data_IF_655856551768
#
_entry.id   IF_655856551768
#
_cell.length_a   1.000
_cell.length_b   1.000
_cell.length_c   1.000
_cell.angle_alpha   90.00
_cell.angle_beta   90.00
_cell.angle_gamma   90.00
#
_symmetry.space_group_name_H-M   'P 1'
#
loop_
_entity.id
_entity.type
_entity.pdbx_description
1 polymer ?
#
# COMPACT_ATOMS: atom_id res chain seq x y z
N UNK A 1 17.15 2.86 15.04
CA UNK A 1 17.21 2.57 13.66
C UNK A 1 18.94 1.94 13.21
N UNK A 2 18.60 0.73 12.91
CA UNK A 2 19.61 -0.14 12.95
C UNK A 2 20.81 0.16 12.11
N UNK A 3 20.39 0.57 10.88
CA UNK A 3 21.56 1.39 10.16
C UNK A 3 22.18 2.45 10.55
N UNK A 4 21.31 3.32 11.02
CA UNK A 4 22.08 5.01 11.56
C UNK A 4 22.39 4.63 12.77
N UNK A 5 22.68 3.53 13.56
CA UNK A 5 23.40 2.96 14.70
C UNK A 5 24.72 2.78 14.10
N UNK A 6 24.76 1.64 12.88
CA UNK A 6 25.98 1.51 12.75
C UNK A 6 26.61 2.15 12.30
N UNK A 7 26.28 3.60 11.50
CA UNK A 7 27.22 4.18 10.96
C UNK A 7 27.91 5.41 12.10
N UNK A 8 27.43 5.64 12.93
CA UNK A 8 27.12 6.16 14.20
C UNK A 8 28.44 5.15 14.91
N UNK A 9 28.48 3.88 15.05
CA UNK A 9 29.62 3.11 15.62
C UNK A 9 30.74 2.94 14.66
N UNK A 10 30.92 2.64 13.08
CA UNK A 10 31.94 2.76 12.24
C UNK A 10 32.57 4.25 11.67
N UNK A 11 32.11 5.24 12.61
CA UNK A 11 32.36 6.65 12.52
C UNK A 11 32.35 7.26 10.53
N UNK A 12 31.32 6.52 10.02
CA UNK A 12 30.56 7.24 8.96
C UNK A 12 29.73 8.11 9.25
N UNK A 13 30.47 9.12 8.30
CA UNK A 13 29.17 10.60 8.09
C UNK A 13 27.97 9.93 7.28
N UNK A 14 27.14 10.66 7.63
CA UNK A 14 25.85 10.86 6.72
C UNK A 14 25.34 11.97 7.04
N UNK A 15 24.39 12.64 5.78
CA UNK A 15 23.25 13.73 6.24
C UNK A 15 21.71 13.40 5.99
N UNK A 16 21.01 13.49 6.84
CA UNK A 16 19.64 13.12 6.58
C UNK A 16 19.58 14.16 4.77
N UNK A 17 19.14 13.54 3.94
CA UNK A 17 18.85 14.18 3.02
C UNK A 17 17.10 13.56 2.18
N UNK A 18 16.53 14.52 1.68
CA UNK A 18 15.52 14.23 0.52
C UNK A 18 15.72 13.51 -0.39
N UNK A 19 14.75 12.60 -1.00
CA UNK A 19 15.31 12.38 -2.17
C UNK A 19 14.50 13.06 -2.85
N UNK A 20 15.06 13.51 -3.97
CA UNK A 20 14.05 14.62 -5.15
C UNK A 20 14.74 14.45 -6.50
N UNK A 21 13.95 14.41 -7.23
CA UNK A 21 13.82 14.88 -9.02
C UNK A 21 14.09 13.30 -9.69
N UNK A 22 15.39 13.03 -10.47
CA UNK A 22 15.38 11.67 -11.11
C UNK A 22 15.40 10.21 -10.31
N UNK A 23 16.02 10.51 -9.08
CA UNK A 23 15.67 9.57 -8.28
C UNK A 23 14.22 9.14 -7.32
N UNK A 24 13.64 10.00 -6.87
CA UNK A 24 12.51 10.19 -6.60
C UNK A 24 11.49 9.43 -8.03
N UNK A 25 11.71 10.08 -8.99
CA UNK A 25 10.78 9.67 -10.24
C UNK A 25 10.83 7.70 -10.28
N UNK A 26 11.95 7.45 -10.53
CA UNK A 26 12.74 6.65 -10.70
C UNK A 26 11.98 5.30 -9.34
N UNK A 27 11.99 5.52 -8.06
CA UNK A 27 11.69 4.94 -6.79
C UNK A 27 10.50 4.85 -6.97
N UNK A 28 9.39 5.96 -7.37
CA UNK A 28 7.98 6.02 -7.35
C UNK A 28 7.26 5.28 -8.59
N UNK A 29 8.29 5.14 -9.73
CA UNK A 29 7.68 4.53 -11.07
C UNK A 29 8.02 3.15 -10.49
N UNK A 30 8.77 2.45 -10.27
CA UNK A 30 8.88 0.78 -9.90
C UNK A 30 8.10 0.87 -9.34
N UNK A 31 7.50 1.58 -7.41
CA UNK A 31 6.44 1.22 -6.92
C UNK A 31 5.39 0.76 -7.37
N UNK A 32 5.08 2.47 -8.31
CA UNK A 32 3.44 2.26 -9.11
C UNK A 32 3.51 0.81 -9.92
N UNK A 33 5.00 0.41 -10.92
CA UNK A 33 4.78 -0.85 -11.68
C UNK A 33 4.39 -2.02 -10.62
N UNK A 34 4.90 -1.76 -9.81
CA UNK A 34 5.26 -3.43 -8.37
C UNK A 34 3.54 -3.99 -8.37
N UNK A 35 2.89 -2.45 -8.37
CA UNK A 35 1.56 -2.80 -7.49
C UNK A 35 0.22 -3.18 -8.82
N UNK A 36 0.77 -2.63 -9.91
CA UNK A 36 0.25 -3.14 -11.27
C UNK A 36 0.67 -4.74 -11.53
N UNK A 37 1.90 -5.10 -11.13
CA UNK A 37 1.94 -6.48 -11.25
C UNK A 37 1.15 -7.57 -9.85
N UNK A 38 0.96 -6.79 -8.76
CA UNK A 38 0.25 -7.25 -7.98
C UNK A 38 -1.37 -7.28 -8.40
N UNK A 39 -1.96 -6.73 -9.26
CA UNK A 39 -3.11 -6.39 -10.13
C UNK A 39 -3.94 -5.33 -9.64
N UNK A 40 -3.19 -4.37 -9.00
CA UNK A 40 -4.18 -3.35 -8.89
C UNK A 40 -3.92 -2.42 -10.21
N UNK A 41 -5.61 -2.57 -10.79
CA UNK A 41 -6.02 -1.88 -12.06
C UNK A 41 -6.82 -0.70 -12.47
N UNK A 42 -6.32 -0.10 -10.87
CA UNK A 42 -6.50 1.11 -10.79
C UNK A 42 -6.79 2.51 -12.35
N UNK A 43 -7.16 3.07 -13.11
CA UNK A 43 -6.41 4.48 -14.08
C UNK A 43 -5.94 5.43 -12.79
N UNK A 44 -6.29 5.60 -12.05
CA UNK A 44 -5.99 6.76 -10.84
C UNK A 44 -4.44 5.97 -10.15
N UNK A 45 -4.07 5.47 -10.66
CA UNK A 45 -2.52 4.65 -9.91
C UNK A 45 -1.48 5.42 -10.72
N UNK A 46 -0.92 6.28 -10.35
CA UNK A 46 -0.10 7.59 -11.15
C UNK A 46 1.08 7.63 -10.00
N UNK A 47 2.19 8.16 -10.25
CA UNK A 47 3.63 8.62 -9.16
C UNK A 47 2.63 9.68 -8.53
N UNK A 48 2.26 10.91 -9.03
CA UNK A 48 1.13 11.96 -8.55
C UNK A 48 0.11 11.68 -7.64
N UNK A 49 -0.36 10.41 -7.43
CA UNK A 49 -1.65 10.25 -7.12
C UNK A 49 -1.34 9.82 -5.21
N UNK A 50 -0.12 10.43 -5.07
CA UNK A 50 0.22 10.94 -3.17
C UNK A 50 -0.88 10.31 -2.34
N UNK A 51 -1.44 10.53 -1.39
CA UNK A 51 -2.40 10.83 -0.52
C UNK A 51 -3.41 9.57 -1.48
N UNK A 52 -4.27 9.62 -2.42
CA UNK A 52 -5.21 9.11 -3.15
C UNK A 52 -4.31 7.66 -3.07
N UNK A 53 -3.04 7.11 -3.48
CA UNK A 53 -2.74 5.94 -3.48
C UNK A 53 -3.34 4.68 -2.29
N UNK A 54 -3.28 5.27 -1.50
CA UNK A 54 -3.57 4.78 -0.12
C UNK A 54 -5.30 4.56 -0.19
N UNK A 55 -6.00 4.96 -1.01
CA UNK A 55 -7.61 4.74 -1.21
C UNK A 55 -7.56 3.12 -2.01
N UNK A 56 -7.03 3.51 -3.23
CA UNK A 56 -6.50 3.00 -4.48
C UNK A 56 -5.95 1.15 -4.20
N UNK A 57 -5.28 1.15 -3.08
CA UNK A 57 -4.38 -0.10 -2.78
C UNK A 57 -5.32 -0.40 -1.85
N UNK A 58 -5.98 -0.19 -0.85
CA UNK A 58 -6.94 -0.36 0.08
C UNK A 58 -8.44 -0.92 -0.69
N UNK A 59 -8.97 -0.44 -2.17
CA UNK A 59 -9.72 -0.50 -2.83
C UNK A 59 -9.50 -2.06 -3.18
N UNK A 60 -8.05 -2.14 -3.59
CA UNK A 60 -7.46 -3.87 -4.30
C UNK A 60 -7.86 -4.67 -3.17
N UNK A 61 -7.31 -4.59 -1.69
CA UNK A 61 -7.38 -4.78 -0.40
C UNK A 61 -8.74 -5.72 -0.42
N UNK A 62 -9.39 -4.79 0.00
CA UNK A 62 -10.90 -5.39 0.27
C UNK A 62 -11.88 -6.06 -0.70
N UNK A 63 -11.11 -6.35 -2.01
CA UNK A 63 -11.82 -6.69 -3.33
C UNK A 63 -11.46 -8.26 -2.65
N UNK A 64 -10.51 -8.76 -2.28
CA UNK A 64 -9.99 -10.19 -1.77
C UNK A 64 -8.92 -10.60 -0.17
N UNK A 65 -10.03 -9.83 0.36
CA UNK A 65 -9.49 -9.16 1.78
C UNK A 65 -8.44 -10.63 2.08
N UNK A 66 -8.66 -12.00 3.10
CA UNK A 66 -8.23 -12.83 3.28
C UNK A 66 -7.01 -13.13 2.45
N UNK A 67 -6.97 -13.28 1.06
CA UNK A 67 -5.81 -13.68 0.94
C UNK A 67 -5.02 -12.31 0.22
N UNK A 68 -4.91 -11.15 0.97
CA UNK A 68 -4.16 -10.12 0.13
C UNK A 68 -3.96 -9.16 1.76
N UNK A 69 -4.63 -9.77 2.55
CA UNK A 69 -4.20 -9.12 4.28
C UNK A 69 -2.41 -9.40 4.42
N UNK A 70 -1.78 -10.44 3.82
CA UNK A 70 -0.53 -10.88 3.78
C UNK A 70 0.37 -10.20 3.36
N UNK A 71 -0.13 -8.55 2.14
CA UNK A 71 0.92 -7.88 1.49
C UNK A 71 0.51 -6.54 2.36
N UNK A 72 -0.11 -6.28 3.49
CA UNK A 72 -0.42 -5.27 3.91
C UNK A 72 0.62 -5.05 5.24
N UNK A 73 1.30 -4.24 5.48
CA UNK A 73 2.02 -3.73 6.98
C UNK A 73 0.84 -3.54 8.06
N UNK A 74 0.22 -4.83 8.76
CA UNK A 74 -0.86 -5.04 9.21
C UNK A 74 0.00 -4.50 11.06
N UNK A 75 0.81 -4.33 11.73
CA UNK A 75 1.20 -4.08 12.31
C UNK A 75 1.56 -2.52 13.10
N UNK A 76 0.79 -1.63 12.38
CA UNK A 76 0.88 -0.33 13.27
C UNK A 76 -0.59 -0.24 13.88
N UNK A 77 -0.67 0.36 14.84
CA UNK A 77 -2.49 0.59 15.82
C UNK A 77 -3.16 0.76 14.97
N UNK A 78 -3.56 1.79 13.96
CA UNK A 78 -4.74 2.09 13.36
C UNK A 78 -5.11 1.27 12.30
N UNK A 79 -4.39 0.48 12.00
CA UNK A 79 -4.62 -1.19 10.97
C UNK A 79 -5.60 -1.89 11.93
N UNK A 80 -4.74 -2.56 13.40
CA UNK A 80 -5.39 -3.14 14.43
C UNK A 80 -6.54 -2.76 14.81
N UNK A 81 -7.33 -1.21 14.85
CA UNK A 81 -8.29 -1.00 15.17
C UNK A 81 -8.97 -0.14 14.24
N UNK A 82 -9.16 0.17 13.21
CA UNK A 82 -10.00 0.78 12.49
C UNK A 82 -9.61 0.32 11.34
N UNK A 83 -9.12 0.33 10.72
CA UNK A 83 -8.93 -0.29 8.78
C UNK A 83 -8.87 -1.35 8.40
N UNK A 84 -8.63 -2.76 9.59
CA UNK A 84 -9.53 -3.61 8.76
C UNK A 84 -9.59 -4.11 9.22
N UNK A 85 -10.76 -3.40 10.29
CA UNK A 85 -12.57 -4.12 10.34
C UNK A 85 -13.29 -2.95 9.46
N UNK A 86 -12.51 -2.43 8.65
CA UNK A 86 -13.37 -1.61 7.69
C UNK A 86 -13.26 -2.64 6.14
N UNK A 87 -12.00 -2.64 5.98
CA UNK A 87 -11.76 -3.64 4.85
C UNK A 87 -12.30 -4.92 4.92
N UNK A 88 -12.24 -5.46 6.00
CA UNK A 88 -13.47 -6.92 6.12
C UNK A 88 -14.68 -6.25 5.63
N UNK A 89 -15.68 -5.23 6.37
CA UNK A 89 -17.17 -4.61 6.31
C UNK A 89 -17.20 -4.49 4.70
N UNK A 90 -16.15 -3.91 4.13
CA UNK A 90 -15.86 -3.79 2.90
C UNK A 90 -16.46 -4.92 1.79
N UNK A 91 -15.42 -5.92 2.28
CA UNK A 91 -14.87 -6.92 1.10
C UNK A 91 -16.60 -7.88 1.70
N UNK A 92 -16.92 -7.85 2.89
CA UNK A 92 -18.69 -8.66 2.45
C UNK A 92 -19.51 -8.03 1.39
N UNK A 93 -19.92 -6.52 1.70
CA UNK A 93 -19.90 -5.64 0.87
C UNK A 93 -20.16 -6.27 -0.23
N UNK A 94 -18.53 -6.27 -1.20
CA UNK A 94 -18.45 -6.50 -2.57
C UNK A 94 -18.59 -8.34 -2.77
N UNK A 95 -18.69 -9.16 -1.86
CA UNK A 95 -19.08 -10.68 -1.70
C UNK A 95 -20.54 -10.39 -2.00
N UNK A 96 -21.06 -9.30 -1.36
CA UNK A 96 -22.75 -9.69 -1.48
C UNK A 96 -23.06 -9.32 -2.94
N UNK A 97 -22.88 -8.14 -3.26
CA UNK A 97 -22.91 -7.49 -4.44
C UNK A 97 -22.69 -8.35 -5.88
N UNK A 98 -21.65 -8.87 -5.44
CA UNK A 98 -20.90 -10.09 -6.51
C UNK A 98 -22.08 -11.32 -6.68
N UNK A 99 -22.37 -11.43 -5.53
CA UNK A 99 -23.71 -13.10 -5.47
C UNK A 99 -24.64 -12.56 -6.02
N UNK A 100 -25.23 -11.01 -6.06
CA UNK A 100 -26.78 -10.58 -6.39
C UNK A 100 -26.68 -10.51 -8.17
N UNK A 101 -25.43 -10.47 -8.83
CA UNK A 101 -24.77 -9.99 -9.81
C UNK A 101 -24.87 -11.53 -10.56
N UNK A 102 -24.40 -12.31 -10.20
CA UNK A 102 -24.74 -13.52 -10.49
C UNK A 102 -25.79 -14.38 -10.84
N UNK A 103 -26.62 -13.72 -9.88
CA UNK A 103 -28.47 -14.50 -10.07
C UNK A 103 -29.02 -13.37 -10.95
N UNK A 104 -28.71 -13.24 -11.76
CA UNK A 104 -29.31 -12.09 -12.76
C UNK A 104 -28.98 -12.54 -13.98
#
# INVERSE_FOLDING_TARGET
DKVRSYFLLTNQNYEDTRIEGKLQDAVESRYVNHLRELGVKSRNLTIESGKKRFFITFGWLCRDFYRREKYVKSGFKRWRTIWRDRAIEKYEIFQKDKKKRSKK
#
